data_IF_950847081769
#
_entry.id   IF_950847081769
#
_cell.length_a   1.000
_cell.length_b   1.000
_cell.length_c   1.000
_cell.angle_alpha   90.00
_cell.angle_beta   90.00
_cell.angle_gamma   90.00
#
_symmetry.space_group_name_H-M   'P 1'
#
loop_
_entity.id
_entity.type
_entity.pdbx_description
1 polymer ?
#
# COMPACT_ATOMS: atom_id res chain seq x y z
N UNK A 1 -23.27 5.40 -17.34
CA UNK A 1 -21.58 4.72 -17.09
C UNK A 1 -20.22 5.73 -17.26
N UNK A 2 -20.57 7.00 -17.87
CA UNK A 2 -19.96 8.22 -17.92
C UNK A 2 -20.30 8.98 -16.37
N UNK A 3 -21.36 9.26 -16.14
CA UNK A 3 -21.98 9.94 -15.11
C UNK A 3 -21.21 9.50 -13.66
N UNK A 4 -21.41 7.78 -13.83
CA UNK A 4 -20.88 7.63 -12.26
C UNK A 4 -19.37 7.55 -12.47
N UNK A 5 -18.74 7.64 -13.26
CA UNK A 5 -17.07 7.73 -13.58
C UNK A 5 -16.88 9.16 -13.34
N UNK A 6 -17.97 10.15 -13.79
CA UNK A 6 -17.55 11.57 -13.13
C UNK A 6 -17.70 11.52 -11.48
N UNK A 7 -18.88 11.31 -10.72
CA UNK A 7 -18.87 11.25 -9.78
C UNK A 7 -17.88 10.66 -8.60
N UNK A 8 -16.92 9.59 -9.13
CA UNK A 8 -16.16 8.89 -8.06
C UNK A 8 -15.19 9.40 -8.50
N UNK A 9 -14.41 10.13 -9.71
CA UNK A 9 -13.23 10.93 -10.11
C UNK A 9 -13.58 12.27 -9.33
N UNK A 10 -14.66 12.50 -8.77
CA UNK A 10 -15.03 13.60 -8.12
C UNK A 10 -14.82 13.02 -6.64
N UNK A 11 -14.83 12.20 -6.04
CA UNK A 11 -14.58 11.80 -4.77
C UNK A 11 -12.77 12.22 -4.17
N UNK A 12 -12.24 11.62 -5.36
CA UNK A 12 -10.62 11.70 -5.28
C UNK A 12 -10.24 13.24 -5.18
N UNK A 13 -10.91 13.64 -6.22
CA UNK A 13 -10.24 15.53 -6.18
C UNK A 13 -11.03 16.13 -4.85
N UNK A 14 -12.73 16.03 -4.43
CA UNK A 14 -12.94 16.28 -3.63
C UNK A 14 -12.26 15.99 -2.08
N UNK A 15 -11.83 14.99 -2.26
CA UNK A 15 -10.52 14.26 -0.78
C UNK A 15 -9.35 14.91 -1.03
N UNK A 16 -8.99 15.16 -2.10
CA UNK A 16 -7.67 16.22 -2.70
C UNK A 16 -8.00 17.90 -2.50
N UNK A 17 -9.26 18.23 -3.27
CA UNK A 17 -9.76 19.33 -2.71
C UNK A 17 -10.18 19.71 -1.04
N UNK A 18 -10.37 19.21 -0.42
CA UNK A 18 -10.44 19.23 1.25
C UNK A 18 -8.93 19.14 1.87
N UNK A 19 -8.00 18.64 1.11
CA UNK A 19 -6.78 18.25 1.59
C UNK A 19 -5.98 19.79 1.80
N UNK A 20 -5.98 19.73 0.21
CA UNK A 20 -5.74 21.14 0.01
C UNK A 20 -6.24 22.58 0.63
N UNK A 21 -7.52 22.77 0.92
CA UNK A 21 -8.34 23.41 1.55
C UNK A 21 -7.82 23.48 3.39
N UNK A 22 -7.23 22.03 3.66
CA UNK A 22 -6.83 21.94 5.04
C UNK A 22 -5.53 22.74 5.32
N UNK A 23 -4.51 22.78 4.04
CA UNK A 23 -3.09 22.95 3.57
C UNK A 23 -3.36 24.36 3.63
N UNK A 24 -4.52 25.73 3.31
CA UNK A 24 -4.46 26.65 2.60
C UNK A 24 -4.99 27.61 3.79
N UNK A 25 -5.45 27.43 4.72
CA UNK A 25 -6.01 28.38 5.91
C UNK A 25 -6.22 27.71 7.27
N UNK A 26 -5.62 28.42 8.02
CA UNK A 26 -5.51 28.18 9.19
C UNK A 26 -3.83 28.46 9.98
N UNK A 27 -3.59 29.99 10.26
CA UNK A 27 -2.70 30.33 11.41
C UNK A 27 -3.13 29.48 12.64
N UNK A 28 -2.47 28.73 13.44
CA UNK A 28 -2.24 28.64 14.81
C UNK A 28 -3.31 29.30 15.81
N UNK A 29 -4.71 29.20 15.55
CA UNK A 29 -5.19 29.11 16.95
C UNK A 29 -5.63 28.19 17.42
N UNK A 30 -4.93 27.56 18.52
CA UNK A 30 -4.45 26.01 18.93
C UNK A 30 -5.78 25.46 19.34
N UNK A 31 -7.67 25.94 19.73
CA UNK A 31 -8.18 24.88 20.04
C UNK A 31 -8.98 24.73 18.38
N UNK A 32 -9.15 26.29 17.79
CA UNK A 32 -10.10 25.85 16.94
C UNK A 32 -10.18 24.91 15.66
N UNK A 33 -8.35 25.31 15.44
CA UNK A 33 -8.08 24.15 14.39
C UNK A 33 -8.07 22.91 14.51
N UNK A 34 -7.96 21.98 15.86
CA UNK A 34 -7.91 20.73 16.15
C UNK A 34 -9.69 20.64 16.26
N UNK A 35 -10.71 21.44 16.52
CA UNK A 35 -11.75 20.86 16.63
C UNK A 35 -12.41 20.76 15.37
N UNK A 36 -11.88 21.47 14.53
CA UNK A 36 -11.92 21.17 12.76
C UNK A 36 -11.41 20.00 12.15
N UNK A 37 -10.08 19.74 12.81
CA UNK A 37 -9.63 19.01 12.06
C UNK A 37 -10.21 17.59 12.24
N UNK A 38 -11.23 17.45 13.66
CA UNK A 38 -11.20 16.31 14.27
C UNK A 38 -12.72 16.06 13.46
N UNK A 39 -13.75 17.33 13.32
CA UNK A 39 -14.54 17.08 13.04
C UNK A 39 -14.83 17.16 11.22
N UNK A 40 -13.47 17.47 10.75
CA UNK A 40 -13.00 17.10 9.14
C UNK A 40 -13.02 15.32 8.93
N UNK A 41 -11.69 15.09 10.06
CA UNK A 41 -11.90 13.72 9.84
C UNK A 41 -12.69 12.75 10.10
N UNK A 42 -13.62 13.09 10.69
CA UNK A 42 -15.05 12.62 11.12
C UNK A 42 -15.68 12.21 9.55
N UNK A 43 -15.96 13.90 9.72
CA UNK A 43 -16.83 13.13 7.81
C UNK A 43 -15.98 12.37 6.89
N UNK A 44 -14.37 12.74 6.52
CA UNK A 44 -14.01 12.45 5.59
C UNK A 44 -13.85 10.76 6.00
N UNK A 45 -13.53 10.27 7.13
CA UNK A 45 -13.85 8.91 7.32
C UNK A 45 -15.00 8.22 6.97
N UNK A 46 -15.89 8.75 7.47
CA UNK A 46 -17.30 8.58 6.64
C UNK A 46 -17.74 8.02 5.40
N UNK A 47 -17.14 9.26 4.84
CA UNK A 47 -17.65 9.04 3.24
C UNK A 47 -16.19 8.24 2.89
N UNK A 48 -15.04 8.06 3.16
CA UNK A 48 -14.15 7.05 2.68
C UNK A 48 -14.27 5.79 3.06
N UNK A 49 -14.72 5.67 4.56
CA UNK A 49 -14.85 4.24 4.27
C UNK A 49 -15.89 3.53 3.67
N UNK A 50 -17.26 4.09 3.30
CA UNK A 50 -18.02 3.82 2.77
C UNK A 50 -17.88 3.75 1.01
N UNK A 51 -16.85 4.65 0.65
CA UNK A 51 -16.58 4.88 -0.71
C UNK A 51 -15.54 3.69 -1.19
N UNK A 52 -14.64 2.92 0.11
CA UNK A 52 -13.84 1.72 -0.08
C UNK A 52 -14.52 0.79 -0.29
N UNK A 53 -15.59 0.41 0.61
CA UNK A 53 -16.13 -0.46 0.98
C UNK A 53 -17.13 -1.08 0.11
N UNK A 54 -17.45 0.36 -0.84
CA UNK A 54 -18.51 -0.57 -2.55
C UNK A 54 -17.36 -0.64 -3.03
N UNK A 55 -16.21 0.03 -3.43
CA UNK A 55 -15.10 -0.30 -4.02
C UNK A 55 -14.67 -1.82 -4.02
N UNK A 56 -14.48 -2.14 -2.97
CA UNK A 56 -13.89 -3.77 -2.23
C UNK A 56 -14.75 -4.51 -3.23
N UNK A 57 -16.04 -4.33 -2.52
CA UNK A 57 -17.48 -5.65 -3.23
C UNK A 57 -17.91 -5.39 -4.95
N UNK A 58 -17.79 -4.50 -5.11
CA UNK A 58 -17.40 -4.20 -6.86
C UNK A 58 -16.75 -5.49 -7.66
N UNK A 59 -17.85 -5.84 -8.71
CA UNK A 59 -16.87 -6.83 -9.40
C UNK A 59 -16.30 -5.92 -10.43
N UNK A 60 -16.31 -5.31 -11.07
CA UNK A 60 -16.01 -4.26 -11.80
C UNK A 60 -14.77 -3.09 -11.12
N UNK A 61 -13.82 -3.22 -10.52
CA UNK A 61 -12.68 -2.72 -10.22
C UNK A 61 -12.63 -1.41 -11.31
N UNK A 62 -12.71 -0.24 -10.71
CA UNK A 62 -12.68 0.92 -11.72
C UNK A 62 -11.01 1.81 -11.58
N UNK A 63 -10.44 1.15 -10.48
CA UNK A 63 -8.90 2.12 -10.50
C UNK A 63 -7.85 0.59 -10.12
N UNK A 64 -6.62 1.31 -10.57
CA UNK A 64 -5.58 0.25 -10.13
C UNK A 64 -5.29 0.02 -8.60
N UNK A 65 -4.76 -0.96 -8.87
CA UNK A 65 -4.02 -1.41 -6.82
C UNK A 65 -3.56 -0.54 -6.89
N UNK A 66 -2.30 -0.01 -7.39
CA UNK A 66 -1.43 1.52 -7.10
C UNK A 66 -1.95 2.18 -6.88
N UNK A 67 -3.49 2.97 -7.53
CA UNK A 67 -3.93 3.99 -7.43
C UNK A 67 -4.50 3.73 -5.89
N UNK A 68 -5.10 3.00 -5.23
CA UNK A 68 -5.23 2.96 -3.68
C UNK A 68 -4.29 2.70 -2.53
N UNK A 69 -3.31 2.42 -3.18
CA UNK A 69 -1.96 2.51 -2.30
C UNK A 69 -1.60 3.58 -2.35
N UNK A 70 -0.75 4.44 -2.96
CA UNK A 70 -1.14 6.07 -3.49
C UNK A 70 -2.31 6.61 -2.50
N UNK A 71 -3.44 5.72 -2.32
CA UNK A 71 -4.50 6.64 -1.53
C UNK A 71 -4.58 6.70 0.01
N UNK A 72 -3.67 5.24 0.28
CA UNK A 72 -3.55 4.89 1.24
C UNK A 72 -2.28 5.86 1.84
N UNK A 73 -1.24 5.99 1.09
CA UNK A 73 -0.43 6.76 1.35
C UNK A 73 -0.60 8.55 1.69
N UNK A 74 -1.20 9.04 1.09
CA UNK A 74 -2.15 10.37 1.36
C UNK A 74 -2.68 9.92 2.68
N UNK A 75 -3.56 9.71 2.38
CA UNK A 75 -4.60 8.80 4.38
C UNK A 75 -3.54 8.95 5.54
N UNK A 76 -2.77 8.07 5.15
CA UNK A 76 -1.57 8.01 6.20
C UNK A 76 -0.96 9.44 6.65
N UNK A 77 -0.62 10.07 5.32
CA UNK A 77 0.31 11.28 5.84
C UNK A 77 -0.64 12.02 6.44
N UNK A 78 -2.01 12.27 5.66
CA UNK A 78 -3.11 13.72 6.30
C UNK A 78 -3.66 12.88 7.76
N UNK A 79 -3.97 11.89 8.41
CA UNK A 79 -3.60 11.92 9.64
C UNK A 79 -2.67 11.76 10.24
N UNK A 80 -1.44 11.42 9.96
CA UNK A 80 -0.55 11.85 10.96
C UNK A 80 0.26 13.21 11.44
N UNK A 81 0.02 13.84 9.82
CA UNK A 81 0.75 15.24 10.28
C UNK A 81 -0.45 16.38 10.51
N UNK A 82 -1.80 16.12 10.66
CA UNK A 82 -2.90 16.78 11.16
C UNK A 82 -3.90 16.07 12.11
N UNK A 83 -4.26 14.21 12.42
CA UNK A 83 -5.42 14.31 12.80
C UNK A 83 -4.50 13.57 14.33
N UNK A 84 -3.15 12.84 14.32
CA UNK A 84 -2.75 12.06 15.17
C UNK A 84 -2.62 12.93 16.35
N UNK A 85 -2.32 14.39 16.86
CA UNK A 85 -2.37 15.26 17.98
C UNK A 85 -3.74 15.72 18.35
N UNK A 86 -4.78 15.35 17.73
CA UNK A 86 -5.61 15.56 18.49
C UNK A 86 -6.47 15.02 19.50
N UNK A 87 -6.83 15.46 20.62
CA UNK A 87 -6.42 15.12 21.85
C UNK A 87 -8.11 13.56 21.76
N UNK A 88 -9.08 13.85 20.90
CA UNK A 88 -9.97 12.96 21.18
C UNK A 88 -9.61 11.63 20.55
N UNK A 89 -8.85 11.49 19.38
CA UNK A 89 -7.81 10.30 18.79
C UNK A 89 -6.51 10.24 18.93
N UNK A 90 -5.89 10.87 20.16
CA UNK A 90 -4.69 10.68 20.49
C UNK A 90 -4.94 9.97 21.49
N UNK A 91 -3.74 8.77 21.25
CA UNK A 91 -3.64 7.26 21.85
C UNK A 91 -4.83 5.99 21.09
N UNK A 92 -5.35 6.50 20.20
CA UNK A 92 -6.36 5.72 19.54
C UNK A 92 -5.92 5.15 18.30
N UNK A 93 -6.02 3.30 17.93
CA UNK A 93 -5.88 3.34 17.02
C UNK A 93 -6.64 3.83 15.68
N UNK A 94 -6.27 4.32 14.52
CA UNK A 94 -6.81 4.89 13.30
C UNK A 94 -7.74 3.30 12.79
N UNK A 95 -8.91 3.88 11.81
CA UNK A 95 -9.44 2.74 11.75
C UNK A 95 -8.92 2.79 10.26
N UNK A 96 -8.78 3.80 9.59
CA UNK A 96 -7.90 4.02 8.23
C UNK A 96 -7.62 2.63 7.67
N UNK A 97 -6.61 2.02 8.26
CA UNK A 97 -6.00 0.91 7.66
C UNK A 97 -6.88 0.14 7.24
N UNK A 98 -7.65 -0.55 7.99
CA UNK A 98 -9.07 -1.45 7.92
C UNK A 98 -9.62 -1.59 6.40
N UNK A 99 -10.06 0.07 6.22
CA UNK A 99 -10.89 0.20 4.72
C UNK A 99 -9.70 -0.07 3.83
N UNK A 100 -8.07 0.29 3.63
CA UNK A 100 -7.76 -0.42 2.44
C UNK A 100 -7.03 -1.43 2.60
N UNK A 101 -7.56 -2.76 3.72
CA UNK A 101 -6.45 -3.70 3.64
C UNK A 101 -7.74 -5.00 2.14
N UNK A 102 -8.67 -4.87 2.44
CA UNK A 102 -8.80 -5.35 0.53
C UNK A 102 -7.70 -5.13 -0.37
N UNK A 103 -7.17 -3.76 -0.37
CA UNK A 103 -6.40 -3.44 -1.62
C UNK A 103 -4.71 -3.46 -1.41
N UNK A 104 -4.66 -3.56 -0.44
CA UNK A 104 -3.59 -3.98 -0.13
C UNK A 104 -3.12 -5.51 -0.43
N UNK A 105 -4.36 -6.06 0.13
CA UNK A 105 -3.95 -7.64 0.11
C UNK A 105 -4.00 -8.02 -1.72
N UNK A 106 -4.93 -7.05 -2.30
CA UNK A 106 -4.97 -7.63 -3.51
C UNK A 106 -3.62 -7.05 -4.39
N UNK A 107 -2.60 -5.95 -4.11
CA UNK A 107 -1.31 -5.20 -4.18
C UNK A 107 -0.54 -6.45 -4.16
N UNK A 108 -0.27 -7.30 -2.78
CA UNK A 108 0.21 -8.13 -2.43
C UNK A 108 -0.06 -9.20 -3.87
N UNK A 109 -1.01 -9.43 -3.86
CA UNK A 109 -1.16 -10.70 -4.69
C UNK A 109 -0.89 -10.40 -6.23
N UNK A 110 -0.47 -9.23 -6.68
CA UNK A 110 -0.12 -8.76 -7.96
C UNK A 110 1.34 -8.74 -7.66
N UNK A 111 1.96 -8.19 -6.46
CA UNK A 111 3.22 -7.84 -6.67
C UNK A 111 4.01 -9.57 -6.52
N UNK A 112 3.26 -10.84 -6.41
CA UNK A 112 3.43 -11.67 -5.96
C UNK A 112 3.78 -12.87 -7.70
N UNK A 113 2.53 -12.38 -8.56
CA UNK A 113 2.34 -12.44 -10.17
C UNK A 113 3.61 -12.12 -10.55
N UNK A 114 3.78 -10.92 -10.11
CA UNK A 114 5.15 -10.18 -11.25
C UNK A 114 6.28 -10.50 -10.54
N UNK A 115 6.59 -10.66 -9.51
CA UNK A 115 7.89 -10.96 -8.99
C UNK A 115 8.00 -12.75 -9.17
N UNK A 116 7.11 -13.38 -9.34
CA UNK A 116 7.47 -15.03 -10.32
C UNK A 116 7.54 -14.84 -11.59
N UNK A 117 6.96 -13.65 -12.40
CA UNK A 117 7.23 -13.81 -13.49
C UNK A 117 9.22 -12.98 -14.22
N UNK A 118 8.86 -12.24 -12.68
CA UNK A 118 10.46 -11.11 -12.96
C UNK A 118 11.58 -13.05 -12.76
N UNK A 119 11.32 -13.42 -11.35
CA UNK A 119 12.37 -14.39 -10.90
C UNK A 119 12.09 -15.85 -12.65
N UNK A 120 11.53 -15.80 -13.15
CA UNK A 120 11.57 -16.96 -14.21
C UNK A 120 12.07 -16.17 -15.46
N UNK A 121 11.83 -14.82 -15.73
CA UNK A 121 13.06 -14.24 -16.76
C UNK A 121 14.14 -14.34 -15.89
N UNK A 122 14.85 -13.68 -15.27
CA UNK A 122 16.01 -13.88 -14.38
C UNK A 122 16.90 -14.94 -14.92
N UNK A 123 15.95 -16.02 -14.38
CA UNK A 123 16.69 -17.39 -14.29
C UNK A 123 16.36 -18.21 -16.25
N UNK A 124 15.85 -17.54 -16.51
CA UNK A 124 15.84 -17.63 -18.14
C UNK A 124 17.15 -16.67 -18.84
N UNK A 125 17.31 -15.55 -18.31
CA UNK A 125 18.46 -14.59 -19.03
C UNK A 125 19.66 -15.43 -18.44
N UNK A 126 20.24 -16.06 -17.07
CA UNK A 126 20.85 -16.75 -16.68
C UNK A 126 21.26 -17.81 -17.12
N UNK A 127 20.35 -18.57 -17.27
CA UNK A 127 20.90 -20.08 -18.36
C UNK A 127 21.29 -19.81 -19.43
N UNK A 128 21.00 -18.92 -19.97
CA UNK A 128 20.98 -18.38 -21.80
C UNK A 128 22.37 -17.75 -21.55
N UNK A 129 22.84 -17.42 -20.27
CA UNK A 129 24.15 -16.95 -19.74
C UNK A 129 25.53 -17.98 -19.61
N UNK A 130 24.88 -19.18 -19.11
CA UNK A 130 25.75 -20.13 -18.79
C UNK A 130 25.72 -20.38 -17.24
N UNK A 131 25.00 -19.76 -16.41
CA UNK A 131 24.75 -19.17 -15.04
C UNK A 131 26.66 -18.65 -14.62
N UNK A 132 27.63 -17.95 -15.59
CA UNK A 132 28.37 -17.15 -15.13
C UNK A 132 28.29 -16.54 -13.49
N UNK A 133 28.88 -16.35 -12.94
CA UNK A 133 29.20 -16.61 -11.24
C UNK A 133 29.03 -14.63 -10.97
N UNK A 134 28.37 -14.22 -10.53
CA UNK A 134 28.17 -12.47 -10.49
C UNK A 134 29.35 -11.53 -10.43
N UNK A 135 30.02 -12.38 -9.35
CA UNK A 135 31.69 -11.96 -9.69
C UNK A 135 32.72 -13.09 -9.01
N UNK A 136 34.50 -12.68 -9.05
CA UNK A 136 35.09 -13.68 -9.02
C UNK A 136 35.06 -14.33 -7.03
N UNK A 137 34.19 -13.63 -6.55
CA UNK A 137 34.16 -14.28 -4.65
C UNK A 137 32.66 -14.41 -4.74
N UNK A 138 31.73 -14.01 -5.71
CA UNK A 138 30.13 -14.63 -5.42
C UNK A 138 30.03 -15.74 -5.55
N UNK A 139 29.09 -16.87 -4.78
CA UNK A 139 28.87 -18.08 -4.89
C UNK A 139 27.54 -18.14 -5.86
N UNK A 140 26.70 -16.73 -6.40
CA UNK A 140 25.59 -16.97 -6.58
C UNK A 140 25.98 -16.12 -8.08
N UNK A 141 24.67 -16.89 -8.98
CA UNK A 141 24.95 -15.96 -10.15
C UNK A 141 23.76 -15.05 -10.08
N UNK A 142 23.73 -14.64 -11.28
CA UNK A 142 23.16 -12.69 -11.49
C UNK A 142 21.36 -12.87 -10.80
N UNK A 143 20.86 -13.90 -11.52
CA UNK A 143 19.32 -14.27 -11.15
C UNK A 143 19.02 -14.04 -9.71
N UNK A 144 19.97 -14.60 -8.66
CA UNK A 144 19.68 -14.38 -7.29
C UNK A 144 20.09 -13.45 -6.85
N UNK A 145 20.94 -12.36 -6.91
CA UNK A 145 20.84 -10.80 -6.49
C UNK A 145 19.49 -10.30 -7.27
N UNK A 146 18.90 -10.33 -8.54
CA UNK A 146 17.82 -10.01 -9.29
C UNK A 146 16.75 -10.24 -8.26
N UNK A 147 16.78 -11.57 -7.91
CA UNK A 147 15.51 -12.06 -7.25
C UNK A 147 15.45 -11.54 -5.37
N UNK A 148 16.62 -10.98 -4.92
CA UNK A 148 16.78 -10.56 -3.56
C UNK A 148 16.23 -9.18 -4.00
N UNK A 149 17.26 -8.43 -5.01
CA UNK A 149 16.75 -6.73 -4.93
C UNK A 149 14.86 -6.63 -5.04
N UNK A 150 14.41 -7.74 -6.21
CA UNK A 150 12.98 -6.97 -6.11
C UNK A 150 12.16 -7.56 -4.66
N UNK A 151 12.47 -8.69 -4.52
CA UNK A 151 11.70 -9.15 -3.24
C UNK A 151 12.12 -7.87 -1.82
N UNK A 152 13.51 -7.36 -1.98
CA UNK A 152 13.41 -6.01 -0.82
C UNK A 152 12.48 -4.84 -1.22
N UNK A 153 12.64 -4.73 -2.47
CA UNK A 153 11.78 -3.57 -3.11
C UNK A 153 10.79 -3.38 -2.49
N UNK A 154 9.59 -5.18 -2.64
CA UNK A 154 8.65 -5.39 -2.60
C UNK A 154 8.50 -4.82 -0.90
N UNK A 155 8.90 -5.57 -0.34
CA UNK A 155 9.37 -5.73 1.47
C UNK A 155 9.56 -3.47 2.19
N UNK A 156 9.94 -2.63 1.24
CA UNK A 156 10.55 -1.27 1.10
C UNK A 156 9.08 -0.65 1.45
N UNK A 157 8.18 -1.43 0.56
CA UNK A 157 7.01 -0.43 0.35
C UNK A 157 6.29 -1.01 1.51
N UNK A 158 6.11 -2.21 1.44
CA UNK A 158 5.18 -2.71 2.61
C UNK A 158 5.61 -2.32 4.26
N UNK A 159 7.04 -2.26 4.83
CA UNK A 159 8.00 -0.98 5.69
C UNK A 159 7.40 0.34 5.77
N UNK A 160 7.16 0.72 4.62
CA UNK A 160 6.94 2.35 4.16
C UNK A 160 5.07 2.35 4.61
N UNK A 161 4.25 1.29 4.39
CA UNK A 161 2.64 1.70 4.86
C UNK A 161 3.01 2.15 6.16
N UNK A 162 4.04 2.00 7.20
CA UNK A 162 3.88 2.17 8.68
C UNK A 162 2.61 1.56 9.67
N UNK A 163 2.17 0.59 9.42
CA UNK A 163 0.17 0.45 9.03
C UNK A 163 0.55 0.78 10.97
N UNK A 164 -0.61 1.66 11.75
CA UNK A 164 -0.79 2.30 12.53
C UNK A 164 -1.28 0.70 13.73
N UNK A 165 -2.38 0.24 12.93
CA UNK A 165 -3.12 -1.18 13.32
C UNK A 165 -1.86 -2.08 13.39
N UNK A 166 -1.81 -3.16 14.89
CA UNK A 166 -0.81 -4.18 14.84
C UNK A 166 -1.54 -5.57 14.16
N UNK A 167 -3.06 -5.44 14.41
CA UNK A 167 -3.85 -6.47 14.02
C UNK A 167 -3.59 -6.35 12.42
N UNK A 168 -4.03 -5.59 11.23
CA UNK A 168 -3.97 -5.19 10.07
C UNK A 168 -2.25 -5.49 9.31
N UNK A 169 -1.64 -5.12 10.32
CA UNK A 169 0.02 -4.99 10.32
C UNK A 169 0.33 -6.75 10.18
N UNK A 170 -0.06 -7.01 11.04
CA UNK A 170 0.33 -8.66 11.28
C UNK A 170 -0.68 -9.26 10.43
N UNK A 171 -1.74 -9.38 9.79
CA UNK A 171 -2.24 -10.15 8.63
C UNK A 171 -1.23 -9.44 6.88
N UNK A 172 -1.10 -8.74 6.88
CA UNK A 172 0.09 -7.73 6.12
C UNK A 172 1.62 -8.69 6.33
N UNK A 173 1.98 -8.93 6.91
CA UNK A 173 3.26 -9.83 6.82
C UNK A 173 2.67 -10.99 6.99
N UNK A 174 2.05 -11.79 7.34
CA UNK A 174 1.66 -13.06 7.50
C UNK A 174 1.24 -13.00 5.87
N UNK A 175 0.70 -12.46 5.20
CA UNK A 175 0.40 -12.83 3.90
C UNK A 175 1.98 -12.11 2.54
N UNK A 176 2.39 -11.56 3.02
CA UNK A 176 3.59 -11.52 2.43
C UNK A 176 4.69 -12.41 3.32
N UNK A 177 4.85 -13.31 4.04
CA UNK A 177 5.70 -13.93 4.24
C UNK A 177 5.45 -15.52 3.73
N UNK A 178 4.28 -15.66 3.44
CA UNK A 178 3.32 -16.85 3.13
C UNK A 178 4.18 -17.28 1.31
N UNK A 179 4.53 -16.02 0.73
CA UNK A 179 5.10 -16.15 -0.76
C UNK A 179 6.40 -16.53 -0.57
N UNK A 180 7.28 -15.90 0.42
CA UNK A 180 8.59 -16.48 0.62
C UNK A 180 8.62 -18.07 1.00
N UNK A 181 7.71 -19.05 1.82
CA UNK A 181 7.91 -20.10 1.45
C UNK A 181 7.53 -20.41 0.50
N UNK A 182 6.62 -20.18 -0.05
CA UNK A 182 6.48 -20.73 -1.45
C UNK A 182 7.07 -20.80 -2.79
N UNK A 183 8.01 -19.05 -2.77
CA UNK A 183 9.55 -19.08 -3.55
C UNK A 183 10.40 -19.62 -3.57
N UNK A 184 10.74 -20.30 -2.69
CA UNK A 184 11.69 -21.25 -1.52
C UNK A 184 11.51 -22.00 -2.02
N UNK A 185 10.43 -22.69 -2.02
CA UNK A 185 10.59 -23.69 -2.05
C UNK A 185 10.24 -24.21 -4.04
N UNK A 186 9.94 -23.35 -4.95
CA UNK A 186 10.16 -23.67 -6.43
C UNK A 186 12.03 -23.72 -6.57
N UNK A 187 12.59 -22.69 -5.68
CA UNK A 187 13.92 -23.25 -5.40
C UNK A 187 14.74 -24.95 -5.62
N UNK A 188 13.74 -25.86 -4.32
CA UNK A 188 14.46 -26.93 -4.44
C UNK A 188 13.90 -27.76 -5.28
N UNK A 189 13.26 -27.15 -6.54
CA UNK A 189 12.61 -28.23 -7.36
C UNK A 189 14.18 -28.27 -9.00
N UNK A 190 14.84 -27.36 -8.68
CA UNK A 190 15.83 -27.20 -9.66
C UNK A 190 17.27 -27.83 -9.31
N UNK A 191 17.17 -29.13 -8.77
CA UNK A 191 17.79 -30.16 -7.93
C UNK A 191 17.51 -31.31 -8.92
#
# INVERSE_FOLDING_TARGET
MQLKRYEEQNLMEIVRGMILLLHRRFPQEANMGLISAYCMWMRLSEDLSAALEQHANSPNRYCKTSEYMNLCFKVKWFYNTRIADVPELKDVVPAYPSWFEPFVMQWLNENDEISMDFLRNAYQRDKKDGFHRSSGQALFSNSVVDVFTQLNQCFDIMKKLECPDPVVNDRFLNRFSQVRAANVKLGNFAS
#
